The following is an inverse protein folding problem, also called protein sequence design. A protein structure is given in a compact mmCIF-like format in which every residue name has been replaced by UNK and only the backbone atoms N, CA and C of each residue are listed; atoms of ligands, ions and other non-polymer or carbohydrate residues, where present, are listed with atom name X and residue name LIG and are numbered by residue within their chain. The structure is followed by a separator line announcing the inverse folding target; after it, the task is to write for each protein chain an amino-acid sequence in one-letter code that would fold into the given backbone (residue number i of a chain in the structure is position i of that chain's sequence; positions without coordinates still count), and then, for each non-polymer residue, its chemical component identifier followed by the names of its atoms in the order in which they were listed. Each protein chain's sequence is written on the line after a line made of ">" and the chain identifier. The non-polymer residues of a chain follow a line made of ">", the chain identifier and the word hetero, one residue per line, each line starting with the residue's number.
data_IF_373425233424
#
_entry.id   IF_373425233424
#
_cell.length_a   1.000
_cell.length_b   1.000
_cell.length_c   1.000
_cell.angle_alpha   90.00
_cell.angle_beta   90.00
_cell.angle_gamma   90.00
#
_symmetry.space_group_name_H-M   'P 1'
#
loop_
_entity.id
_entity.type
_entity.pdbx_description
1 polymer ?
#
# COMPACT_ATOMS: atom_id res chain seq x y z
N UNK A 1 -18.00 63.03 -6.37
CA UNK A 1 -17.80 63.70 -7.84
C UNK A 1 -16.65 64.98 -7.04
N UNK A 2 -15.36 64.70 -7.04
CA UNK A 2 -14.20 66.06 -6.64
C UNK A 2 -13.53 65.82 -8.17
N UNK A 3 -13.70 66.62 -9.03
CA UNK A 3 -12.45 67.12 -9.73
C UNK A 3 -11.26 67.28 -9.64
N UNK A 4 -10.01 66.63 -9.79
CA UNK A 4 -8.93 67.06 -9.97
C UNK A 4 -7.95 67.80 -10.53
N UNK A 5 -7.66 68.99 -10.89
CA UNK A 5 -7.46 69.69 -12.19
C UNK A 5 -6.04 68.93 -13.29
N UNK A 6 -5.60 67.69 -13.03
CA UNK A 6 -4.27 66.86 -13.56
C UNK A 6 -5.04 65.79 -14.06
N UNK A 7 -5.42 65.93 -15.07
CA UNK A 7 -5.79 64.35 -15.70
C UNK A 7 -4.95 62.91 -15.98
N UNK A 8 -4.41 62.86 -15.18
CA UNK A 8 -3.70 61.54 -14.42
C UNK A 8 -4.21 60.62 -13.34
N UNK A 9 -5.27 60.23 -14.21
CA UNK A 9 -5.56 58.89 -13.87
C UNK A 9 -4.40 57.98 -13.11
N UNK A 10 -4.40 58.33 -11.60
CA UNK A 10 -3.16 57.30 -11.40
C UNK A 10 -3.87 55.74 -11.01
N UNK A 11 -3.25 55.09 -11.80
CA UNK A 11 -3.82 53.71 -12.08
C UNK A 11 -3.84 53.09 -10.40
N UNK A 12 -4.50 52.37 -9.96
CA UNK A 12 -4.75 51.86 -8.94
C UNK A 12 -3.36 50.80 -8.45
N UNK A 13 -3.07 50.98 -7.36
CA UNK A 13 -2.03 49.82 -6.54
C UNK A 13 -1.39 48.65 -7.06
N UNK A 14 -1.32 48.20 -8.00
CA UNK A 14 -0.86 46.59 -8.26
C UNK A 14 -1.26 46.00 -7.27
N UNK A 15 -1.12 46.31 -6.10
CA UNK A 15 -1.60 45.00 -4.65
C UNK A 15 -3.35 45.67 -4.75
N UNK A 16 -4.05 46.32 -5.67
CA UNK A 16 -5.77 46.79 -5.39
C UNK A 16 -6.32 46.06 -6.41
N UNK A 17 -5.06 45.01 -7.58
CA UNK A 17 -5.83 44.40 -8.18
C UNK A 17 -6.32 42.98 -7.86
N UNK A 18 -7.21 42.25 -8.24
CA UNK A 18 -7.06 40.39 -8.24
C UNK A 18 -5.99 40.00 -8.57
N UNK A 19 -5.29 40.36 -9.55
CA UNK A 19 -4.05 39.61 -10.39
C UNK A 19 -2.53 40.34 -9.25
N UNK A 20 -3.09 40.87 -8.68
CA UNK A 20 -2.01 41.46 -7.82
C UNK A 20 -1.74 41.15 -6.56
N UNK A 21 -3.29 40.68 -5.89
CA UNK A 21 -3.84 39.63 -4.32
C UNK A 21 -3.45 38.57 -4.89
N UNK A 22 -3.37 37.87 -6.16
CA UNK A 22 -2.88 36.54 -6.29
C UNK A 22 -1.34 36.56 -6.44
N UNK A 23 -0.62 37.67 -6.54
CA UNK A 23 0.67 37.34 -6.90
C UNK A 23 1.36 37.69 -5.54
N UNK A 24 0.71 37.78 -4.18
CA UNK A 24 1.52 38.16 -3.50
C UNK A 24 0.49 36.83 -2.16
N UNK A 25 -0.43 36.42 -2.54
CA UNK A 25 -0.77 35.41 -1.89
C UNK A 25 -0.47 34.17 -2.05
N UNK A 26 -0.43 33.74 -3.35
CA UNK A 26 -0.05 32.36 -3.59
C UNK A 26 1.12 32.15 -3.64
N UNK A 27 2.28 32.77 -3.14
CA UNK A 27 3.62 32.61 -2.73
C UNK A 27 3.62 32.13 -1.44
N UNK A 28 3.31 33.20 -0.69
CA UNK A 28 2.97 33.09 0.95
C UNK A 28 2.06 31.78 1.44
N UNK A 29 0.81 31.41 0.58
CA UNK A 29 -0.02 30.15 0.64
C UNK A 29 1.00 28.85 0.71
N UNK A 30 2.07 28.87 -0.79
CA UNK A 30 3.03 27.51 -0.87
C UNK A 30 3.86 27.79 0.09
N UNK A 31 4.65 28.62 0.12
CA UNK A 31 5.61 28.57 1.55
C UNK A 31 5.10 27.94 2.69
N UNK A 32 3.57 28.83 3.15
CA UNK A 32 3.08 28.35 4.67
C UNK A 32 2.98 26.69 4.35
N UNK A 33 2.32 26.19 2.90
CA UNK A 33 2.39 24.29 3.09
C UNK A 33 2.94 23.46 3.12
N UNK A 34 4.57 24.21 2.42
CA UNK A 34 5.72 23.29 2.60
C UNK A 34 6.47 23.36 3.78
N UNK A 35 6.09 24.25 4.65
CA UNK A 35 6.55 24.03 6.15
C UNK A 35 5.52 23.26 7.00
N UNK A 36 4.78 23.43 6.81
CA UNK A 36 3.74 22.46 7.43
C UNK A 36 4.35 21.12 6.77
N UNK A 37 4.13 20.46 5.88
CA UNK A 37 4.82 19.57 5.28
C UNK A 37 6.01 19.38 5.89
N UNK A 38 6.96 19.90 5.97
CA UNK A 38 8.21 19.74 6.75
C UNK A 38 8.28 19.14 8.25
N UNK A 39 7.41 20.42 8.90
CA UNK A 39 7.01 19.66 10.45
C UNK A 39 5.81 18.96 10.31
N UNK A 40 5.13 18.15 9.77
CA UNK A 40 4.18 16.61 9.56
C UNK A 40 4.77 15.47 9.06
N UNK A 41 6.02 15.65 8.03
CA UNK A 41 7.00 14.68 7.70
C UNK A 41 7.73 14.34 9.18
N UNK A 42 8.60 15.25 9.61
CA UNK A 42 9.31 15.17 11.15
C UNK A 42 8.17 14.42 12.30
N UNK A 43 7.09 14.91 12.46
CA UNK A 43 6.72 14.55 13.23
C UNK A 43 6.03 13.27 13.22
N UNK A 44 6.03 12.26 12.13
CA UNK A 44 5.23 11.11 11.63
C UNK A 44 6.78 10.69 11.51
N UNK A 45 7.97 10.63 11.07
CA UNK A 45 8.94 10.21 10.83
C UNK A 45 9.06 10.06 12.88
N UNK A 46 9.32 10.68 13.38
CA UNK A 46 9.87 10.46 15.30
C UNK A 46 8.64 10.20 15.56
N UNK A 47 7.34 10.29 15.27
CA UNK A 47 6.23 9.77 15.73
C UNK A 47 6.25 8.07 15.90
N UNK A 48 6.66 7.39 14.79
CA UNK A 48 6.04 6.25 14.03
C UNK A 48 7.83 5.32 15.22
N UNK A 49 9.04 5.65 14.58
CA UNK A 49 9.69 4.65 15.95
C UNK A 49 9.54 5.45 17.29
N UNK A 50 9.16 6.46 17.51
CA UNK A 50 8.60 6.13 19.19
C UNK A 50 7.75 5.30 19.17
N UNK A 51 6.59 5.05 18.26
CA UNK A 51 5.57 4.17 18.67
C UNK A 51 6.48 2.52 19.15
N UNK A 52 7.26 2.16 17.87
CA UNK A 52 7.94 0.76 17.93
C UNK A 52 8.66 1.07 19.21
N UNK A 53 9.28 1.84 19.41
CA UNK A 53 10.26 1.60 20.78
C UNK A 53 8.95 1.80 22.08
N UNK A 54 8.10 2.49 22.72
CA UNK A 54 7.01 2.29 22.99
C UNK A 54 6.41 1.04 23.22
N UNK A 55 6.46 0.25 22.36
CA UNK A 55 5.45 -0.73 22.37
C UNK A 55 6.25 -2.05 22.73
N UNK A 56 7.55 -2.09 22.33
CA UNK A 56 8.90 -3.11 22.87
C UNK A 56 8.90 -2.73 24.04
N UNK A 57 9.25 -1.64 24.77
CA UNK A 57 9.36 -1.81 26.15
C UNK A 57 7.97 -1.91 26.65
N UNK A 58 6.78 -1.76 26.22
CA UNK A 58 5.54 -2.76 26.78
C UNK A 58 5.13 -3.98 26.75
N UNK A 59 5.68 -4.44 25.82
CA UNK A 59 5.65 -5.73 25.43
C UNK A 59 6.64 -6.63 26.72
N UNK A 60 7.97 -6.54 26.78
CA UNK A 60 8.96 -6.67 27.48
C UNK A 60 8.68 -6.62 28.79
N UNK A 61 7.89 -5.81 29.48
CA UNK A 61 7.55 -5.74 30.62
C UNK A 61 6.15 -6.16 31.17
N UNK A 62 5.84 -7.44 30.15
CA UNK A 62 5.09 -8.21 30.50
C UNK A 62 3.39 -7.78 30.97
N UNK A 63 3.26 -6.46 30.53
CA UNK A 63 1.57 -5.70 31.05
C UNK A 63 1.64 -5.29 32.61
N UNK A 64 3.21 -5.44 33.21
CA UNK A 64 2.99 -4.66 34.53
C UNK A 64 3.32 -3.56 34.46
N UNK A 65 3.90 -2.64 33.04
CA UNK A 65 3.40 -1.41 33.07
C UNK A 65 1.68 -1.33 32.62
N UNK A 66 0.94 -1.13 33.48
CA UNK A 66 -0.59 -0.89 33.17
C UNK A 66 -0.08 -0.29 31.36
N UNK A 67 -1.14 -0.64 30.39
CA UNK A 67 -1.33 0.32 29.35
C UNK A 67 -1.82 1.74 29.24
N UNK A 68 -1.20 2.62 30.46
CA UNK A 68 -1.34 3.47 30.58
C UNK A 68 -0.09 3.86 30.03
N UNK A 69 0.48 3.65 29.00
CA UNK A 69 1.40 3.77 28.00
C UNK A 69 0.98 5.73 28.90
N UNK A 70 2.19 6.61 29.30
CA UNK A 70 2.32 7.88 29.44
C UNK A 70 1.22 8.59 28.80
N UNK A 71 0.37 8.96 29.25
CA UNK A 71 -0.85 9.56 28.77
C UNK A 71 -0.66 10.15 27.52
N UNK A 72 -2.00 9.98 26.62
CA UNK A 72 -1.60 10.09 25.15
C UNK A 72 -0.92 11.50 24.80
N UNK A 73 -1.41 12.82 25.57
CA UNK A 73 -0.20 13.86 25.40
C UNK A 73 0.58 13.50 25.94
N UNK A 74 1.75 12.93 26.51
CA UNK A 74 2.40 12.66 27.10
C UNK A 74 3.25 12.03 25.84
N UNK A 75 2.95 11.17 25.28
CA UNK A 75 3.57 10.51 23.57
C UNK A 75 3.30 11.54 22.60
N UNK A 76 2.55 12.57 22.78
CA UNK A 76 2.45 13.72 21.79
C UNK A 76 3.71 15.01 21.82
N UNK A 77 3.66 14.87 23.68
CA UNK A 77 4.66 16.38 23.91
C UNK A 77 6.31 15.49 23.21
N UNK A 78 6.54 14.22 23.79
CA UNK A 78 7.67 13.66 23.68
C UNK A 78 8.13 14.04 21.82
N UNK A 79 6.76 13.26 21.30
CA UNK A 79 7.06 13.57 19.57
C UNK A 79 7.11 14.52 19.16
N UNK A 80 6.64 15.59 19.79
CA UNK A 80 6.87 17.22 19.34
C UNK A 80 8.04 17.74 19.90
N UNK A 81 8.70 17.30 21.03
CA UNK A 81 10.19 17.44 21.58
C UNK A 81 11.42 16.92 20.80
N UNK A 82 10.98 15.81 20.05
CA UNK A 82 12.38 15.01 19.12
C UNK A 82 12.21 15.56 17.71
N UNK A 83 11.03 15.58 17.58
CA UNK A 83 10.83 16.84 16.21
C UNK A 83 11.41 17.76 15.96
N UNK A 84 10.75 18.60 17.23
CA UNK A 84 11.71 20.60 17.40
C UNK A 84 13.28 19.96 17.40
N UNK A 85 13.73 18.86 18.12
CA UNK A 85 15.44 19.02 18.56
C UNK A 85 15.82 18.42 17.18
N UNK A 86 15.36 17.73 16.43
CA UNK A 86 15.89 17.12 14.89
C UNK A 86 15.78 18.32 14.13
N UNK A 87 14.64 18.74 13.42
CA UNK A 87 15.06 20.50 12.85
C UNK A 87 15.66 21.14 13.41
N UNK A 88 15.89 21.43 14.90
CA UNK A 88 17.59 22.41 15.36
C UNK A 88 18.61 22.24 14.66
N UNK A 89 18.78 20.80 14.22
CA UNK A 89 19.64 20.47 13.35
C UNK A 89 19.95 21.11 12.10
N UNK A 90 19.11 21.48 11.65
CA UNK A 90 18.78 21.87 10.42
C UNK A 90 18.92 20.96 8.64
N UNK A 91 18.53 19.57 9.72
CA UNK A 91 18.62 18.52 8.38
C UNK A 91 17.74 17.42 8.79
N UNK A 92 17.20 17.59 9.44
CA UNK A 92 15.43 17.00 9.39
C UNK A 92 14.93 16.43 8.30
N UNK A 93 14.57 15.01 8.34
CA UNK A 93 14.02 14.49 6.98
C UNK A 93 12.85 15.59 6.37
N UNK A 94 12.06 16.33 6.89
CA UNK A 94 11.02 17.53 6.80
C UNK A 94 11.97 18.01 5.32
N UNK A 95 13.05 18.61 6.20
CA UNK A 95 13.58 19.81 5.13
C UNK A 95 13.98 19.10 4.19
N UNK A 96 14.90 17.80 4.13
CA UNK A 96 15.92 16.76 3.23
C UNK A 96 14.36 17.20 1.86
N UNK A 97 13.50 16.42 2.72
CA UNK A 97 12.24 16.40 1.12
C UNK A 97 11.88 17.66 1.02
N UNK A 98 11.70 18.74 1.70
CA UNK A 98 11.41 19.51 0.51
C UNK A 98 12.71 20.17 0.36
N UNK A 99 13.79 19.79 -0.14
CA UNK A 99 14.75 20.24 -0.80
C UNK A 99 15.82 21.48 -0.13
N UNK A 100 15.65 22.03 1.10
CA UNK A 100 15.62 23.19 2.09
C UNK A 100 16.59 22.68 3.24
N UNK A 101 17.49 23.30 3.74
CA UNK A 101 18.49 23.59 4.60
C UNK A 101 18.44 24.39 5.71
N UNK A 102 18.53 24.48 7.04
CA UNK A 102 18.32 25.78 7.77
C UNK A 102 19.79 26.30 8.15
N UNK A 103 19.62 27.52 7.46
CA UNK A 103 21.26 28.71 7.55
C UNK A 103 21.33 29.53 8.25
N UNK A 104 22.44 30.12 8.76
CA UNK A 104 22.62 31.00 9.46
C UNK A 104 23.03 32.47 8.60
N UNK A 105 23.24 33.29 8.77
CA UNK A 105 23.78 34.58 7.77
C UNK A 105 24.62 34.44 6.97
N UNK A 106 24.60 34.64 5.84
CA UNK A 106 25.68 34.33 5.00
C UNK A 106 25.87 33.19 4.08
N UNK A 107 24.80 32.30 4.48
CA UNK A 107 24.74 30.79 4.16
C UNK A 107 25.17 29.64 4.76
N UNK A 108 25.86 30.38 6.29
CA UNK A 108 27.02 29.79 7.07
C UNK A 108 25.79 28.30 7.79
N UNK A 109 26.94 27.37 8.52
CA UNK A 109 26.22 26.69 9.22
C UNK A 109 25.57 26.92 10.74
N UNK A 110 24.12 26.72 10.91
CA UNK A 110 23.92 26.72 12.12
C UNK A 110 24.82 27.09 13.48
N UNK A 111 24.93 27.83 14.09
CA UNK A 111 25.79 27.54 15.29
C UNK A 111 25.46 26.63 16.11
N UNK A 112 26.13 26.32 17.64
CA UNK A 112 25.14 25.75 18.71
C UNK A 112 24.41 26.92 19.37
N UNK A 113 24.92 28.07 19.97
CA UNK A 113 24.00 29.06 20.46
C UNK A 113 22.53 29.38 19.10
N UNK A 114 22.57 29.19 18.68
CA UNK A 114 21.73 29.30 16.95
C UNK A 114 20.45 27.87 17.43
N UNK A 115 21.38 26.76 17.06
CA UNK A 115 20.18 25.98 17.14
C UNK A 115 19.66 25.47 18.36
N UNK A 116 20.06 25.88 19.81
CA UNK A 116 19.05 25.98 21.16
C UNK A 116 18.52 27.39 20.90
N UNK A 117 18.91 28.26 20.49
CA UNK A 117 17.58 29.86 20.40
C UNK A 117 16.61 28.90 19.25
N UNK A 118 16.75 28.14 18.16
CA UNK A 118 16.01 27.39 17.45
C UNK A 118 14.90 26.60 17.93
N UNK A 119 15.39 26.03 18.65
CA UNK A 119 14.82 24.71 19.75
C UNK A 119 13.83 25.55 20.72
N UNK A 120 14.27 26.27 21.73
CA UNK A 120 13.93 26.72 22.51
C UNK A 120 12.90 27.99 22.20
N UNK A 121 13.03 28.82 20.76
CA UNK A 121 11.95 29.16 20.24
C UNK A 121 10.92 28.45 19.64
N UNK A 122 11.68 27.17 19.29
CA UNK A 122 10.00 26.43 18.80
C UNK A 122 8.90 26.20 19.96
N UNK A 123 9.24 26.22 20.73
CA UNK A 123 7.86 25.80 22.23
C UNK A 123 7.34 27.14 22.40
N UNK A 124 8.00 28.69 22.12
CA UNK A 124 7.36 29.71 22.11
C UNK A 124 5.82 29.78 21.05
N UNK A 125 6.46 29.02 19.96
CA UNK A 125 6.04 29.03 18.72
C UNK A 125 4.65 27.93 18.87
N UNK A 126 3.76 27.45 19.78
CA UNK A 126 2.74 27.06 20.19
C UNK A 126 1.33 28.25 19.62
N UNK A 127 1.91 29.61 19.65
CA UNK A 127 1.01 30.27 18.87
C UNK A 127 1.32 30.63 17.59
N UNK A 128 2.29 29.79 16.74
CA UNK A 128 2.68 29.73 15.64
C UNK A 128 2.04 30.11 14.18
N UNK A 129 0.58 30.02 14.66
CA UNK A 129 -0.82 30.69 13.54
C UNK A 129 -0.36 31.95 13.41
N UNK A 130 0.17 33.07 14.26
CA UNK A 130 0.23 34.25 14.25
C UNK A 130 1.23 34.29 13.34
N UNK A 131 2.45 33.54 13.77
CA UNK A 131 4.18 33.39 12.76
C UNK A 131 3.71 33.35 11.33
N UNK A 132 2.97 32.96 10.46
CA UNK A 132 2.69 32.49 9.55
C UNK A 132 1.97 33.61 8.40
N UNK A 133 1.20 34.39 9.32
CA UNK A 133 0.85 35.66 9.02
C UNK A 133 2.14 36.96 8.27
N UNK A 134 3.13 36.44 8.93
CA UNK A 134 4.38 37.50 9.33
C UNK A 134 5.76 36.59 8.22
N UNK A 135 5.42 35.67 7.42
CA UNK A 135 6.40 35.74 6.34
C UNK A 135 7.20 34.30 6.74
N UNK A 136 7.99 34.94 8.07
CA UNK A 136 9.21 34.09 9.08
C UNK A 136 8.34 33.60 10.44
N UNK A 137 8.60 32.70 10.63
CA UNK A 137 8.55 31.91 12.09
C UNK A 137 8.57 32.99 12.85
N UNK A 138 8.38 33.33 14.39
CA UNK A 138 9.11 33.66 15.23
C UNK A 138 10.74 33.44 15.57
N UNK A 139 10.55 32.22 15.97
CA UNK A 139 11.62 30.90 16.37
C UNK A 139 13.18 31.21 15.22
N UNK A 140 12.71 30.97 14.06
CA UNK A 140 13.59 31.51 12.83
C UNK A 140 14.20 32.68 13.27
N UNK A 141 13.36 33.78 13.44
CA UNK A 141 14.24 35.15 13.45
C UNK A 141 14.76 35.20 14.61
N UNK A 142 14.62 34.65 15.77
CA UNK A 142 15.15 34.33 17.07
C UNK A 142 16.36 33.90 17.31
N UNK A 143 16.12 33.28 16.30
CA UNK A 143 17.05 31.82 15.85
C UNK A 143 18.71 32.85 15.22
N UNK A 144 17.91 33.48 14.10
CA UNK A 144 19.03 34.28 12.52
C UNK A 144 19.25 33.33 11.87
N UNK A 145 17.98 31.99 11.62
CA UNK A 145 18.28 31.31 10.92
C UNK A 145 17.46 31.16 9.94
N UNK A 146 17.69 30.80 8.45
CA UNK A 146 16.73 30.82 7.63
C UNK A 146 16.47 29.83 6.41
N UNK A 147 15.08 29.00 6.42
CA UNK A 147 15.81 27.63 5.11
C UNK A 147 15.57 28.04 3.73
N UNK A 148 16.90 27.95 3.35
CA UNK A 148 17.39 27.79 2.21
C UNK A 148 17.14 26.42 1.02
N UNK A 149 16.99 26.80 -0.02
CA UNK A 149 17.40 25.68 -0.62
C UNK A 149 18.70 25.25 -0.99
N UNK A 150 18.85 23.58 -0.84
CA UNK A 150 19.68 23.24 -0.88
C UNK A 150 20.47 23.66 -2.67
N UNK A 151 21.86 24.71 -2.13
CA UNK A 151 22.85 24.16 -3.54
C UNK A 151 23.86 22.89 -3.67
N UNK A 152 22.93 22.82 -4.15
CA UNK A 152 24.24 21.51 -5.18
C UNK A 152 25.45 21.82 -6.08
N UNK A 153 25.41 22.86 -6.33
CA UNK A 153 26.92 23.85 -6.90
C UNK A 153 27.80 23.13 -6.09
N UNK A 154 29.01 22.83 -7.07
CA UNK A 154 30.39 21.92 -6.60
C UNK A 154 30.36 21.34 -4.95
N UNK A 155 29.14 20.69 -4.76
CA UNK A 155 29.23 19.91 -3.82
C UNK A 155 29.04 18.30 -4.03
N UNK A 156 29.77 17.35 -3.69
CA UNK A 156 29.63 16.05 -4.11
C UNK A 156 28.40 15.62 -2.72
N UNK A 157 27.33 15.06 -3.09
CA UNK A 157 26.32 14.58 -2.58
C UNK A 157 27.21 13.68 -1.61
N UNK A 158 26.75 13.61 -0.07
CA UNK A 158 27.62 12.65 0.99
C UNK A 158 26.74 11.61 0.35
N UNK A 159 26.74 10.01 0.26
CA UNK A 159 26.31 8.73 -0.01
C UNK A 159 24.92 8.86 1.15
N UNK A 160 24.07 8.08 0.43
CA UNK A 160 22.91 8.35 0.93
C UNK A 160 22.90 8.27 2.50
N UNK A 161 23.89 6.91 2.95
CA UNK A 161 23.37 6.23 4.36
C UNK A 161 24.17 7.55 5.19
N UNK A 162 24.93 9.04 4.89
CA UNK A 162 25.50 9.75 5.12
C UNK A 162 24.47 10.98 5.58
N UNK A 163 23.35 10.77 5.28
CA UNK A 163 22.24 11.70 5.07
C UNK A 163 21.59 11.69 6.48
N UNK A 164 20.73 12.77 6.42
CA UNK A 164 19.81 12.18 8.00
C UNK A 164 18.68 11.27 7.03
N UNK A 165 18.42 11.28 6.30
CA UNK A 165 17.22 10.21 5.81
C UNK A 165 17.73 8.92 5.77
N UNK A 166 19.23 8.73 5.56
CA UNK A 166 19.67 7.50 5.38
C UNK A 166 20.05 7.27 6.96
N UNK A 167 20.68 7.89 7.84
CA UNK A 167 20.50 7.94 9.53
C UNK A 167 18.64 7.58 9.79
N UNK A 168 17.61 7.92 9.70
CA UNK A 168 16.46 7.42 9.77
C UNK A 168 16.32 6.72 9.21
N UNK A 169 16.71 6.32 8.54
CA UNK A 169 16.48 4.55 7.55
C UNK A 169 16.91 3.82 8.22
N UNK A 170 18.31 3.65 8.71
CA UNK A 170 19.16 2.94 9.54
C UNK A 170 18.34 2.69 11.08
N UNK A 171 18.12 3.67 11.85
CA UNK A 171 17.81 3.96 13.08
C UNK A 171 15.97 3.26 12.88
N UNK A 172 15.16 3.53 11.92
CA UNK A 172 14.35 2.91 11.94
C UNK A 172 14.24 1.40 11.80
N UNK A 173 15.28 0.97 10.77
CA UNK A 173 15.30 -0.52 10.60
C UNK A 173 15.89 -1.26 12.04
N UNK A 174 16.58 -0.47 12.52
CA UNK A 174 17.49 -1.24 14.02
C UNK A 174 16.23 -1.15 14.93
N UNK A 175 15.57 -0.21 14.83
CA UNK A 175 14.57 -0.13 16.18
C UNK A 175 13.16 -1.01 15.35
N UNK A 176 12.76 -1.18 14.51
CA UNK A 176 11.84 -2.01 14.08
C UNK A 176 12.31 -3.77 14.01
N UNK A 177 13.67 -3.88 13.69
CA UNK A 177 14.04 -4.88 13.54
C UNK A 177 14.14 -6.09 15.29
N UNK A 178 14.69 -4.26 16.11
CA UNK A 178 14.48 -4.84 17.73
C UNK A 178 13.52 -5.62 17.99
N UNK A 179 11.96 -4.36 17.92
CA UNK A 179 10.72 -4.66 18.16
C UNK A 179 10.32 -5.92 17.68
N UNK A 180 10.73 -6.04 16.24
CA UNK A 180 9.48 -7.14 15.62
C UNK A 180 10.30 -8.27 16.39
N UNK A 181 12.00 -8.57 16.49
CA UNK A 181 12.33 -9.39 17.13
C UNK A 181 11.78 -9.78 18.67
N UNK A 182 11.83 -8.89 19.55
CA UNK A 182 11.20 -9.08 20.94
C UNK A 182 9.86 -9.58 21.07
N UNK A 183 9.51 -8.72 20.04
CA UNK A 183 8.12 -9.25 20.06
C UNK A 183 7.33 -10.37 19.43
N UNK A 184 8.04 -10.83 18.13
CA UNK A 184 8.24 -12.15 17.76
C UNK A 184 8.95 -13.01 18.06
N UNK A 185 9.74 -13.04 18.42
CA UNK A 185 10.98 -14.37 18.82
C UNK A 185 11.09 -14.36 20.92
N UNK A 186 10.18 -15.59 21.23
CA UNK A 186 10.70 -16.17 22.28
C UNK A 186 11.86 -16.75 22.79
N UNK A 187 12.48 -16.79 23.60
CA UNK A 187 14.05 -17.34 23.62
C UNK A 187 13.54 -18.77 23.78
N UNK A 188 12.62 -18.56 24.95
CA UNK A 188 11.76 -20.49 25.09
C UNK A 188 11.32 -21.08 23.64
N UNK A 189 10.88 -20.37 22.57
CA UNK A 189 10.53 -20.94 21.18
C UNK A 189 12.19 -21.22 20.53
N UNK A 190 12.74 -20.09 20.67
CA UNK A 190 14.06 -20.40 19.97
C UNK A 190 14.79 -21.62 20.59
N UNK A 191 14.60 -21.76 21.94
CA UNK A 191 15.92 -23.29 22.58
C UNK A 191 14.57 -24.51 22.29
N UNK A 192 13.28 -24.38 22.30
CA UNK A 192 12.50 -25.43 21.79
C UNK A 192 13.01 -25.74 20.27
N UNK A 193 12.99 -24.71 19.50
CA UNK A 193 13.63 -24.98 18.24
C UNK A 193 14.36 -26.07 17.48
N UNK A 194 16.26 -25.83 18.48
CA UNK A 194 17.20 -26.41 18.57
C UNK A 194 17.03 -27.90 19.49
N UNK A 195 16.86 -27.49 20.65
CA UNK A 195 16.64 -28.35 21.77
C UNK A 195 15.54 -29.46 21.47
N UNK A 196 14.17 -29.63 20.73
CA UNK A 196 13.36 -30.45 20.44
C UNK A 196 13.37 -30.97 18.93
N UNK A 197 14.30 -30.70 18.08
CA UNK A 197 15.02 -30.97 16.83
C UNK A 197 13.98 -32.59 16.38
N UNK A 198 14.86 -33.34 17.20
CA UNK A 198 14.27 -34.69 17.37
C UNK A 198 13.06 -35.04 17.59
N UNK A 199 11.58 -34.08 17.93
CA UNK A 199 10.53 -34.24 17.61
C UNK A 199 10.11 -33.86 15.97
N UNK A 200 10.80 -33.01 15.36
CA UNK A 200 10.41 -32.89 14.13
C UNK A 200 11.04 -33.63 13.05
N UNK A 201 11.98 -34.65 13.56
CA UNK A 201 11.97 -35.98 12.69
C UNK A 201 10.78 -36.94 12.50
N UNK A 202 10.63 -36.96 13.75
CA UNK A 202 8.75 -38.18 13.97
C UNK A 202 7.54 -36.92 13.29
N UNK A 203 7.91 -35.85 13.54
CA UNK A 203 6.91 -35.56 12.40
C UNK A 203 6.82 -35.64 10.84
N UNK A 204 8.05 -35.22 10.62
CA UNK A 204 8.68 -34.86 8.89
C UNK A 204 9.13 -36.46 8.66
N UNK A 205 8.57 -37.62 8.94
CA UNK A 205 8.76 -39.12 8.61
C UNK A 205 7.15 -39.25 8.52
N UNK A 206 6.58 -38.91 9.54
CA UNK A 206 5.05 -39.60 9.54
C UNK A 206 4.18 -38.19 7.87
N UNK A 207 4.55 -37.23 7.93
CA UNK A 207 4.38 -36.40 7.11
C UNK A 207 4.64 -36.98 5.15
N UNK A 208 6.03 -37.68 5.54
CA UNK A 208 6.74 -37.79 3.84
C UNK A 208 6.15 -39.60 3.72
N UNK A 209 5.54 -39.93 4.73
CA UNK A 209 4.89 -41.10 4.65
C UNK A 209 3.49 -41.21 4.05
N UNK A 210 3.44 -41.65 2.93
CA UNK A 210 1.86 -41.05 2.14
C UNK A 210 1.31 -42.74 2.84
N UNK A 211 -0.14 -42.52 3.38
CA UNK A 211 -1.02 -42.99 3.50
C UNK A 211 -2.17 -43.52 2.31
N UNK A 212 -2.13 -44.76 1.77
CA UNK A 212 -2.66 -44.97 0.21
C UNK A 212 -4.38 -44.79 0.45
N UNK A 213 -5.18 -45.45 1.63
CA UNK A 213 -6.25 -45.19 1.83
C UNK A 213 -6.89 -44.59 1.91
N UNK A 214 -6.59 -43.08 1.72
CA UNK A 214 -7.02 -41.84 2.01
C UNK A 214 -6.79 -41.12 0.18
N UNK A 215 -6.10 -41.57 -0.93
CA UNK A 215 -5.74 -40.65 -1.75
C UNK A 215 -6.81 -40.65 -2.87
N UNK A 216 -7.49 -42.00 -3.15
CA UNK A 216 -8.66 -41.68 -3.82
C UNK A 216 -10.26 -40.74 -3.18
N UNK A 217 -10.15 -40.97 -2.13
CA UNK A 217 -11.17 -39.49 -1.24
C UNK A 217 -10.48 -38.38 -1.49
N UNK A 218 -8.97 -38.31 -1.23
CA UNK A 218 -8.33 -36.85 -1.55
C UNK A 218 -8.45 -36.40 -3.26
N UNK A 219 -8.07 -37.23 -3.77
CA UNK A 219 -8.44 -36.94 -5.37
C UNK A 219 -9.87 -36.55 -5.78
N UNK A 220 -10.72 -36.64 -5.18
CA UNK A 220 -12.20 -36.31 -5.23
C UNK A 220 -12.39 -35.04 -4.99
N UNK A 221 -11.78 -34.54 -3.15
CA UNK A 221 -11.90 -33.31 -3.02
C UNK A 221 -10.54 -32.43 -3.92
N UNK A 222 -9.76 -32.81 -4.35
CA UNK A 222 -9.19 -31.99 -5.06
C UNK A 222 -9.58 -32.09 -6.50
N UNK A 223 -10.40 -32.64 -7.11
CA UNK A 223 -11.45 -32.20 -8.28
C UNK A 223 -12.58 -31.12 -8.02
N UNK A 224 -13.08 -30.96 -6.67
CA UNK A 224 -13.76 -30.30 -5.53
C UNK A 224 -12.91 -28.58 -5.85
N UNK A 225 -11.90 -28.80 -5.81
CA UNK A 225 -11.41 -27.66 -5.43
C UNK A 225 -10.79 -26.95 -6.68
N UNK A 226 -10.77 -27.76 -8.07
CA UNK A 226 -9.73 -27.34 -9.85
C UNK A 226 -11.38 -27.04 -9.46
N UNK A 227 -12.97 -27.82 -9.67
CA UNK A 227 -14.29 -26.64 -10.33
C UNK A 227 -14.70 -25.52 -9.29
N UNK A 228 -14.46 -25.45 -8.03
CA UNK A 228 -14.16 -24.38 -7.38
C UNK A 228 -13.81 -23.27 -8.19
N UNK A 229 -12.61 -23.09 -8.64
CA UNK A 229 -11.53 -22.72 -9.39
C UNK A 229 -12.03 -21.86 -10.88
N UNK A 230 -12.35 -23.22 -11.56
CA UNK A 230 -12.69 -22.89 -12.54
C UNK A 230 -14.23 -22.02 -12.93
N UNK A 231 -15.41 -22.54 -11.68
CA UNK A 231 -16.28 -21.96 -11.92
C UNK A 231 -16.22 -20.36 -11.34
N UNK A 232 -15.60 -20.18 -10.61
CA UNK A 232 -14.96 -18.65 -9.76
C UNK A 232 -14.72 -18.05 -11.08
N UNK A 233 -13.55 -18.35 -12.01
CA UNK A 233 -13.01 -17.99 -12.58
C UNK A 233 -13.57 -17.16 -13.98
N UNK A 234 -14.35 -18.31 -14.31
CA UNK A 234 -15.28 -18.39 -15.27
C UNK A 234 -16.50 -17.42 -15.21
N UNK A 235 -16.88 -17.53 -14.12
CA UNK A 235 -18.36 -16.55 -13.88
C UNK A 235 -17.72 -14.92 -13.71
N UNK A 236 -16.53 -14.88 -13.31
CA UNK A 236 -15.72 -13.32 -12.77
C UNK A 236 -15.23 -12.83 -14.19
N UNK A 237 -14.68 -13.69 -14.96
CA UNK A 237 -14.54 -13.19 -16.71
C UNK A 237 -15.59 -12.56 -17.50
N UNK A 238 -17.28 -13.35 -16.68
CA UNK A 238 -18.71 -12.89 -17.36
C UNK A 238 -19.05 -11.02 -17.03
N UNK A 239 -18.28 -11.33 -15.78
CA UNK A 239 -18.60 -10.00 -14.78
C UNK A 239 -17.10 -8.82 -15.27
N UNK A 240 -16.08 -9.36 -15.34
CA UNK A 240 -14.83 -8.89 -15.10
C UNK A 240 -14.58 -7.39 -16.35
N UNK A 241 -14.91 -8.42 -18.00
CA UNK A 241 -14.87 -7.76 -19.17
C UNK A 241 -16.08 -6.52 -19.44
N UNK A 242 -17.12 -6.36 -19.28
CA UNK A 242 -17.82 -5.49 -19.40
C UNK A 242 -17.41 -4.40 -18.43
N UNK A 243 -17.45 -4.11 -17.16
CA UNK A 243 -16.52 -3.54 -16.19
C UNK A 243 -15.23 -2.98 -16.02
N UNK A 244 -14.39 -3.93 -17.29
CA UNK A 244 -13.26 -3.47 -17.44
C UNK A 244 -13.23 -1.93 -18.76
N UNK A 245 -14.67 -1.94 -19.32
CA UNK A 245 -14.31 -0.94 -19.90
C UNK A 245 -15.18 0.11 -19.19
N UNK A 246 -15.95 0.16 -18.33
CA UNK A 246 -16.25 1.33 -17.43
C UNK A 246 -15.16 1.82 -16.39
N UNK A 247 -13.86 0.77 -15.89
CA UNK A 247 -12.91 0.87 -15.27
C UNK A 247 -11.65 1.19 -15.61
N UNK A 248 -11.89 1.63 -17.55
CA UNK A 248 -10.65 2.45 -18.11
C UNK A 248 -10.93 3.69 -18.48
N UNK A 249 -9.81 4.47 -18.38
CA UNK A 249 -9.97 6.19 -18.12
C UNK A 249 -9.90 6.70 -19.57
N UNK A 250 -9.44 6.37 -20.65
CA UNK A 250 -9.38 6.50 -22.19
C UNK A 250 -10.82 6.42 -22.23
N UNK A 251 -11.88 5.41 -21.82
CA UNK A 251 -13.18 4.88 -22.41
C UNK A 251 -13.72 6.05 -21.54
N UNK A 252 -13.87 6.54 -20.35
CA UNK A 252 -14.58 7.15 -19.59
C UNK A 252 -14.58 8.61 -19.40
N UNK A 253 -15.13 9.33 -20.81
CA UNK A 253 -14.69 10.93 -20.88
C UNK A 253 -15.98 12.13 -20.38
N UNK A 254 -15.69 12.93 -20.14
CA UNK A 254 -16.58 13.90 -18.93
C UNK A 254 -16.84 13.62 -17.50
N UNK A 255 -18.12 14.46 -17.09
CA UNK A 255 -17.67 14.54 -15.81
C UNK A 255 -18.30 13.49 -15.22
N UNK A 256 -19.35 12.97 -15.68
CA UNK A 256 -20.22 11.58 -15.38
C UNK A 256 -19.22 9.94 -15.77
N UNK A 257 -18.43 10.30 -16.89
CA UNK A 257 -17.68 9.33 -16.88
C UNK A 257 -16.27 9.26 -15.66
N UNK A 258 -15.91 10.08 -15.82
CA UNK A 258 -15.57 10.37 -14.37
C UNK A 258 -15.65 10.16 -13.35
N UNK A 259 -16.84 10.48 -13.03
CA UNK A 259 -17.87 10.09 -11.49
C UNK A 259 -17.75 8.27 -11.21
N UNK A 260 -18.22 7.50 -12.69
CA UNK A 260 -18.31 6.11 -12.84
C UNK A 260 -17.04 5.71 -12.84
N UNK A 261 -15.86 6.01 -13.44
CA UNK A 261 -14.49 5.48 -13.35
C UNK A 261 -14.52 5.26 -11.83
N UNK A 262 -14.22 6.82 -11.06
CA UNK A 262 -13.52 7.27 -10.14
C UNK A 262 -14.23 6.33 -8.93
N UNK A 263 -15.73 6.08 -9.20
CA UNK A 263 -16.37 5.41 -7.90
C UNK A 263 -16.18 3.50 -8.06
N UNK A 264 -16.26 3.48 -9.34
CA UNK A 264 -15.89 1.61 -9.72
C UNK A 264 -14.48 1.37 -9.27
N UNK A 265 -13.79 2.02 -9.68
CA UNK A 265 -12.06 1.43 -9.46
C UNK A 265 -12.17 1.54 -7.77
N UNK A 266 -12.60 2.58 -7.03
CA UNK A 266 -12.95 2.65 -5.53
C UNK A 266 -13.33 1.63 -5.52
N UNK A 267 -14.96 1.12 -5.79
CA UNK A 267 -15.23 -0.11 -5.16
C UNK A 267 -14.50 -1.15 -5.08
N UNK A 268 -14.03 -1.64 -6.70
CA UNK A 268 -13.05 -2.73 -6.61
C UNK A 268 -11.39 -2.18 -6.05
N UNK A 269 -10.90 -1.10 -5.68
CA UNK A 269 -9.77 -1.31 -5.08
C UNK A 269 -10.23 -1.76 -3.68
N UNK A 270 -11.18 -1.51 -3.14
CA UNK A 270 -11.77 -2.28 -1.45
C UNK A 270 -11.89 -3.66 -1.40
N UNK A 271 -13.04 -4.00 -2.96
CA UNK A 271 -13.15 -5.46 -2.72
C UNK A 271 -11.91 -6.16 -2.87
N UNK A 272 -11.00 -5.77 -3.49
CA UNK A 272 -9.77 -6.71 -3.94
C UNK A 272 -8.14 -6.42 -2.29
N UNK A 273 -8.37 -5.34 -1.47
CA UNK A 273 -8.27 -5.00 -0.07
C UNK A 273 -8.29 -6.40 0.61
N UNK A 274 -9.73 -6.94 0.63
CA UNK A 274 -10.16 -7.96 1.33
C UNK A 274 -9.76 -9.26 0.72
N UNK A 275 -9.13 -10.16 1.75
CA UNK A 275 -8.59 -11.39 1.23
C UNK A 275 -9.64 -12.66 0.64
N UNK A 276 -9.80 -13.66 0.12
CA UNK A 276 -10.82 -14.38 -0.40
C UNK A 276 -11.13 -15.20 0.68
N UNK A 277 -10.11 -15.04 1.70
CA UNK A 277 -10.50 -15.87 2.80
C UNK A 277 -11.52 -15.55 3.76
N UNK A 278 -11.35 -14.06 3.94
CA UNK A 278 -12.86 -13.33 4.45
C UNK A 278 -13.79 -13.42 3.72
N UNK A 279 -14.37 -12.97 2.56
CA UNK A 279 -15.15 -13.52 1.45
C UNK A 279 -15.94 -14.83 1.92
N UNK A 280 -15.19 -15.90 1.96
CA UNK A 280 -15.38 -16.96 2.15
C UNK A 280 -16.10 -17.34 3.44
N UNK A 281 -15.57 -17.00 5.01
CA UNK A 281 -16.27 -16.72 5.93
C UNK A 281 -17.25 -16.23 6.46
N UNK A 282 -17.58 -14.98 5.15
CA UNK A 282 -18.91 -14.24 5.25
C UNK A 282 -19.64 -15.05 4.62
N UNK A 283 -19.55 -15.78 3.02
CA UNK A 283 -20.39 -16.02 2.45
C UNK A 283 -20.61 -17.68 3.13
N UNK A 284 -19.98 -18.20 3.86
CA UNK A 284 -20.49 -19.61 4.79
C UNK A 284 -21.44 -18.93 5.73
N UNK A 285 -21.91 -17.96 6.20
CA UNK A 285 -22.69 -17.25 7.47
C UNK A 285 -24.22 -17.16 6.68
N UNK A 286 -23.89 -17.24 5.14
CA UNK A 286 -25.40 -16.76 4.04
C UNK A 286 -25.62 -18.29 3.42
N UNK A 287 -24.76 -19.14 3.30
CA UNK A 287 -25.00 -20.02 2.82
C UNK A 287 -24.57 -21.28 3.86
N UNK A 288 -25.91 -22.30 3.64
CA UNK A 288 -25.95 -22.72 4.42
C UNK A 288 -25.24 -24.55 4.23
N UNK A 289 -24.52 -24.54 5.46
CA UNK A 289 -23.34 -25.80 5.93
C UNK A 289 -23.89 -26.64 4.65
N UNK A 290 -24.37 -27.07 4.24
CA UNK A 290 -24.73 -28.46 3.11
C UNK A 290 -24.34 -28.23 2.14
N UNK A 291 -23.60 -26.63 1.53
CA UNK A 291 -22.88 -26.37 -0.08
C UNK A 291 -21.90 -25.37 0.83
N UNK A 292 -21.19 -25.79 1.63
CA UNK A 292 -20.08 -25.43 1.62
C UNK A 292 -19.03 -24.38 0.26
N UNK A 293 -18.81 -25.82 -0.78
CA UNK A 293 -18.40 -25.64 -2.43
C UNK A 293 -18.75 -24.53 -2.56
N UNK A 294 -20.12 -24.10 -2.61
CA UNK A 294 -20.62 -23.09 -3.12
C UNK A 294 -20.56 -21.74 -2.65
N UNK A 295 -19.96 -21.89 -1.15
CA UNK A 295 -19.48 -20.47 -1.00
C UNK A 295 -18.12 -19.83 -0.94
N UNK A 296 -17.43 -20.81 -1.26
CA UNK A 296 -16.06 -20.64 -1.50
C UNK A 296 -15.53 -20.59 -3.21
N UNK A 297 -16.50 -20.98 -4.12
CA UNK A 297 -16.92 -20.10 -4.90
C UNK A 297 -17.53 -18.82 -5.31
N UNK A 298 -18.28 -18.83 -4.29
CA UNK A 298 -18.36 -17.18 -4.38
C UNK A 298 -17.39 -16.29 -3.72
N UNK A 299 -16.99 -16.59 -2.70
CA UNK A 299 -15.50 -16.10 -2.36
C UNK A 299 -14.86 -15.42 -3.10
N UNK A 300 -14.00 -17.11 -4.01
CA UNK A 300 -13.02 -16.49 -5.43
C UNK A 300 -13.45 -15.79 -6.24
N UNK A 301 -15.08 -15.44 -6.71
CA UNK A 301 -15.62 -14.98 -7.76
C UNK A 301 -15.30 -13.50 -7.47
N UNK A 302 -16.03 -13.23 -6.17
CA UNK A 302 -15.92 -11.75 -5.65
C UNK A 302 -14.54 -10.76 -5.58
N UNK A 303 -13.66 -11.66 -5.47
CA UNK A 303 -12.08 -11.67 -5.63
C UNK A 303 -11.37 -11.22 -6.81
N UNK A 304 -11.79 -12.21 -7.62
CA UNK A 304 -11.69 -12.49 -8.83
C UNK A 304 -11.77 -11.54 -9.84
N UNK A 305 -13.30 -10.92 -10.06
CA UNK A 305 -13.96 -9.92 -10.75
C UNK A 305 -13.09 -8.39 -10.37
N UNK A 306 -12.79 -8.06 -9.22
CA UNK A 306 -12.04 -6.94 -8.70
C UNK A 306 -10.43 -7.16 -9.53
N UNK A 307 -9.71 -8.41 -9.31
CA UNK A 307 -8.81 -8.51 -10.14
C UNK A 307 -8.62 -8.53 -11.26
N UNK A 308 -9.09 -8.91 -12.30
CA UNK A 308 -9.39 -9.23 -12.94
C UNK A 308 -10.00 -7.82 -13.97
N UNK A 309 -11.38 -7.28 -13.28
CA UNK A 309 -11.56 -5.84 -13.87
C UNK A 309 -10.19 -5.12 -14.28
N UNK A 310 -9.81 -4.87 -13.14
CA UNK A 310 -8.17 -3.50 -13.08
C UNK A 310 -7.23 -4.41 -14.12
N UNK A 311 -6.90 -5.20 -13.76
CA UNK A 311 -5.71 -5.83 -15.17
C UNK A 311 -6.56 -5.92 -16.70
N UNK A 312 -7.19 -6.06 -16.49
CA UNK A 312 -8.44 -6.15 -17.73
C UNK A 312 -8.06 -4.20 -18.32
N UNK A 313 -8.59 -3.35 -17.65
CA UNK A 313 -8.92 -2.37 -17.63
C UNK A 313 -7.41 -1.51 -18.08
N UNK A 314 -6.40 -1.96 -17.09
CA UNK A 314 -5.24 -1.43 -17.48
C UNK A 314 -4.80 -1.76 -18.85
N UNK A 315 -4.75 -3.04 -19.47
CA UNK A 315 -4.63 -3.07 -20.95
C UNK A 315 -5.79 -2.49 -21.60
N UNK A 316 -6.71 -2.27 -20.75
CA UNK A 316 -7.89 -1.29 -22.30
C UNK A 316 -7.14 0.18 -22.08
N UNK A 317 -6.48 0.66 -21.19
CA UNK A 317 -5.41 1.92 -20.77
C UNK A 317 -4.36 1.79 -21.83
N UNK A 318 -3.39 0.70 -22.51
CA UNK A 318 -2.27 0.45 -23.03
C UNK A 318 -2.60 0.21 -24.29
N UNK A 319 -3.44 0.12 -24.92
CA UNK A 319 -3.64 0.13 -26.54
C UNK A 319 -3.24 1.20 -27.26
N UNK A 320 -2.74 0.80 -28.59
CA UNK A 320 -2.45 1.44 -29.44
C UNK A 320 -3.16 2.65 -29.95
N UNK A 321 -3.43 4.03 -29.93
CA UNK A 321 -4.82 4.17 -30.60
C UNK A 321 -4.49 4.85 -32.19
N UNK A 322 -3.32 4.42 -32.34
CA UNK A 322 -2.95 4.65 -34.29
C UNK A 322 -3.83 4.03 -34.56
N UNK A 323 -3.68 2.02 -34.33
CA UNK A 323 -4.88 1.37 -34.97
C UNK A 323 -6.04 2.14 -35.09
N UNK A 324 -6.68 2.39 -34.14
CA UNK A 324 -8.33 3.03 -33.33
C UNK A 324 -8.43 4.18 -34.37
N UNK A 325 -7.40 5.45 -34.81
CA UNK A 325 -7.85 6.21 -35.65
C UNK A 325 -7.32 5.95 -37.20
N UNK A 326 -6.84 4.92 -37.55
CA UNK A 326 -6.99 4.09 -38.76
C UNK A 326 -7.99 3.67 -39.50
N UNK A 327 -8.71 2.51 -38.41
CA UNK A 327 -10.09 1.68 -39.11
C UNK A 327 -10.94 2.98 -38.98
N UNK A 328 -10.85 3.99 -38.12
CA UNK A 328 -12.07 4.93 -37.53
C UNK A 328 -12.07 6.31 -38.61
N UNK A 329 -10.78 6.40 -39.44
CA UNK A 329 -10.66 7.07 -40.68
C UNK A 329 -11.34 6.93 -42.16
N UNK A 330 -11.55 5.12 -41.67
CA UNK A 330 -12.46 4.26 -43.00
C UNK A 330 -13.83 4.67 -42.80
N UNK A 331 -14.40 5.72 -41.68
CA UNK A 331 -15.59 5.80 -41.76
C UNK A 331 -16.56 4.88 -40.83
N UNK A 332 -15.94 3.75 -40.13
CA UNK A 332 -16.05 3.05 -39.45
C UNK A 332 -16.64 3.18 -38.53
N UNK A 333 -18.34 2.69 -37.88
CA UNK A 333 -18.84 2.77 -36.27
C UNK A 333 -18.49 2.32 -35.14
N UNK A 334 -18.43 2.87 -34.16
CA UNK A 334 -18.54 2.24 -32.73
C UNK A 334 -18.46 0.84 -32.62
N UNK A 335 -18.78 -0.07 -33.28
CA UNK A 335 -18.89 -1.64 -32.73
C UNK A 335 -17.81 -2.14 -34.21
N UNK A 336 -17.77 -1.47 -35.27
CA UNK A 336 -16.64 -1.81 -36.15
C UNK A 336 -15.24 -1.67 -35.33
N UNK A 337 -14.85 -0.51 -35.05
CA UNK A 337 -13.61 0.47 -34.04
C UNK A 337 -13.37 -1.26 -32.85
N UNK A 338 -14.62 -1.25 -31.89
CA UNK A 338 -14.36 -2.06 -31.20
C UNK A 338 -13.85 -3.26 -31.83
N UNK A 339 -14.60 -4.00 -32.65
CA UNK A 339 -14.02 -5.55 -32.98
C UNK A 339 -12.92 -5.44 -33.96
N UNK A 340 -12.34 -4.92 -34.65
CA UNK A 340 -11.50 -4.44 -35.82
C UNK A 340 -10.23 -3.78 -34.99
N UNK A 341 -10.19 -2.75 -34.23
CA UNK A 341 -9.11 -2.28 -33.75
C UNK A 341 -8.92 -2.50 -32.38
N UNK A 342 -9.76 -2.66 -31.18
CA UNK A 342 -9.64 -3.02 -29.91
C UNK A 342 -9.72 -4.19 -29.50
N UNK A 343 -10.38 -5.20 -30.25
CA UNK A 343 -10.45 -6.65 -29.69
C UNK A 343 -9.03 -7.43 -30.19
N UNK A 344 -8.61 -7.01 -31.16
CA UNK A 344 -7.39 -7.80 -31.69
C UNK A 344 -6.54 -7.73 -30.81
N UNK A 345 -6.34 -6.53 -30.15
CA UNK A 345 -5.00 -5.97 -29.37
C UNK A 345 -5.18 -6.38 -27.66
N UNK A 346 -6.69 -7.01 -27.19
CA UNK A 346 -6.71 -7.42 -25.69
C UNK A 346 -7.37 -8.43 -25.69
N UNK A 347 -7.40 -9.27 -26.54
CA UNK A 347 -8.25 -10.75 -26.49
C UNK A 347 -6.85 -11.43 -25.66
N UNK A 348 -5.79 -11.73 -26.65
CA UNK A 348 -4.37 -12.73 -26.05
C UNK A 348 -4.03 -11.98 -24.27
N UNK A 349 -3.81 -10.98 -24.10
CA UNK A 349 -3.52 -10.44 -22.72
C UNK A 349 -4.87 -10.69 -21.76
N UNK A 350 -5.77 -10.74 -22.31
CA UNK A 350 -7.13 -11.14 -21.31
C UNK A 350 -6.97 -12.66 -21.27
N UNK A 351 -7.18 -13.74 -22.35
CA UNK A 351 -6.81 -14.67 -22.12
C UNK A 351 -5.50 -15.33 -21.10
N UNK A 352 -4.36 -14.78 -21.37
CA UNK A 352 -3.44 -14.59 -20.40
C UNK A 352 -3.57 -14.28 -18.88
N UNK A 353 -4.29 -13.06 -18.39
CA UNK A 353 -4.71 -12.52 -16.90
C UNK A 353 -6.03 -13.70 -16.85
N UNK A 354 -7.08 -14.56 -17.23
CA UNK A 354 -7.79 -14.94 -17.30
C UNK A 354 -7.15 -16.44 -17.09
N UNK A 355 -5.76 -17.13 -17.54
CA UNK A 355 -5.52 -18.04 -17.19
C UNK A 355 -4.75 -17.98 -16.01
N UNK A 356 -3.93 -16.87 -15.62
CA UNK A 356 -3.04 -16.42 -14.18
C UNK A 356 -4.02 -16.69 -12.87
N UNK A 357 -5.33 -15.96 -12.98
CA UNK A 357 -6.51 -15.81 -12.13
C UNK A 357 -6.66 -17.34 -11.53
N UNK A 358 -7.01 -18.23 -13.01
CA UNK A 358 -7.36 -19.57 -12.44
C UNK A 358 -6.11 -20.46 -11.59
N UNK A 359 -5.65 -19.99 -11.94
CA UNK A 359 -3.77 -20.93 -11.42
C UNK A 359 -3.99 -20.30 -10.05
N UNK A 360 -4.00 -18.92 -9.66
CA UNK A 360 -4.09 -18.38 -8.34
C UNK A 360 -5.33 -18.91 -7.45
N UNK A 361 -6.56 -18.67 -8.39
CA UNK A 361 -7.62 -19.54 -7.27
C UNK A 361 -7.61 -20.67 -7.23
N UNK A 362 -6.69 -21.75 -7.86
CA UNK A 362 -6.73 -22.95 -7.59
C UNK A 362 -6.19 -23.30 -5.94
N UNK A 363 -5.18 -21.87 -5.55
CA UNK A 363 -4.28 -21.91 -4.58
C UNK A 363 -5.27 -21.90 -3.30
N UNK A 364 -5.67 -20.78 -3.75
CA UNK A 364 -6.54 -19.93 -2.89
C UNK A 364 -7.79 -20.83 -2.52
N UNK A 365 -8.66 -21.41 -3.32
CA UNK A 365 -9.26 -22.95 -3.08
C UNK A 365 -8.71 -23.48 -2.53
N UNK A 366 -7.75 -24.12 -1.79
CA UNK A 366 -7.29 -24.76 -0.73
C UNK A 366 -7.45 -24.23 0.18
N UNK A 367 -7.00 -22.40 0.19
CA UNK A 367 -6.64 -21.99 1.68
C UNK A 367 -8.32 -21.60 2.16
N UNK A 368 -9.08 -21.19 1.35
CA UNK A 368 -10.76 -20.93 1.67
C UNK A 368 -10.92 -22.83 1.79
N UNK A 369 -10.86 -23.64 1.46
CA UNK A 369 -11.12 -24.56 2.21
C UNK A 369 -10.81 -25.34 3.39
N UNK A 370 -9.91 -24.34 4.55
CA UNK A 370 -9.25 -24.64 5.33
C UNK A 370 -10.49 -23.75 6.61
N UNK A 371 -11.09 -22.93 5.99
CA UNK A 371 -11.85 -22.20 6.68
C UNK A 371 -13.16 -22.84 6.51
N UNK A 372 -13.47 -23.91 5.68
CA UNK A 372 -14.51 -24.07 5.65
C UNK A 372 -15.46 -24.63 4.40
N UNK A 373 -14.51 -23.36 3.33
CA UNK A 373 -15.24 -23.69 2.31
C UNK A 373 -15.44 -24.79 1.50
N UNK A 374 -15.15 -25.86 1.52
CA UNK A 374 -15.29 -27.11 1.30
C UNK A 374 -13.88 -27.52 0.14
N UNK A 375 -13.68 -28.81 -0.80
CA UNK A 375 -12.45 -29.35 -1.45
C UNK A 375 -11.12 -29.73 -0.44
N UNK A 376 -10.37 -30.21 -0.74
CA UNK A 376 -9.39 -30.71 -0.31
C UNK A 376 -8.79 -29.70 0.71
N UNK A 377 -8.96 -28.23 0.91
CA UNK A 377 -7.98 -27.87 1.87
C UNK A 377 -9.00 -28.23 2.96
N UNK A 378 -10.70 -28.20 3.00
CA UNK A 378 -10.79 -29.27 4.14
C UNK A 378 -10.65 -30.23 5.07
N UNK A 379 -10.43 -31.25 4.04
CA UNK A 379 -9.81 -32.51 4.34
C UNK A 379 -7.96 -32.67 4.83
N UNK A 380 -7.53 -31.01 4.46
CA UNK A 380 -6.03 -31.20 4.81
C UNK A 380 -6.65 -30.62 6.85
N UNK A 381 -7.59 -29.60 6.64
CA UNK A 381 -7.65 -28.80 7.72
C UNK A 381 -8.05 -29.98 9.22
N UNK A 382 -9.49 -30.78 8.44
CA UNK A 382 -9.31 -31.85 9.43
C UNK A 382 -8.51 -32.84 9.94
N UNK A 383 -7.78 -33.22 9.23
CA UNK A 383 -6.56 -33.91 9.60
C UNK A 383 -5.16 -33.33 10.64
N UNK A 384 -4.79 -32.17 10.46
CA UNK A 384 -4.27 -31.80 10.94
C UNK A 384 -4.98 -30.98 12.08
N UNK A 385 -6.32 -31.04 12.39
CA UNK A 385 -7.01 -30.89 13.95
C UNK A 385 -6.94 -32.09 14.45
N UNK A 386 -6.79 -32.99 13.96
CA UNK A 386 -7.10 -34.52 14.38
C UNK A 386 -5.63 -35.12 14.83
N UNK A 387 -4.54 -34.18 14.71
CA UNK A 387 -2.78 -34.78 14.56
C UNK A 387 -2.88 -36.03 13.73
N UNK A 388 -3.62 -36.09 12.67
CA UNK A 388 -3.12 -37.42 11.75
C UNK A 388 -1.91 -37.13 10.75
N UNK A 389 -0.99 -37.19 11.60
CA UNK A 389 0.16 -35.81 10.45
C UNK A 389 -0.06 -36.91 9.32
N UNK A 390 0.31 -38.59 9.38
CA UNK A 390 0.55 -39.27 7.94
C UNK A 390 -0.62 -39.10 6.68
N UNK A 391 -1.70 -38.97 7.29
CA UNK A 391 -2.77 -38.62 6.16
C UNK A 391 -2.69 -36.88 5.96
N UNK A 392 -2.19 -35.76 6.66
CA UNK A 392 -1.94 -34.77 6.43
C UNK A 392 -1.11 -34.39 5.49
N UNK A 393 -0.01 -35.18 5.61
CA UNK A 393 1.28 -35.51 4.97
C UNK A 393 0.65 -35.55 3.48
N UNK A 394 0.24 -36.65 3.01
CA UNK A 394 -0.33 -37.36 1.86
C UNK A 394 -1.37 -36.02 1.52
N UNK A 395 -2.47 -35.52 1.63
CA UNK A 395 -3.07 -34.27 1.19
C UNK A 395 -2.01 -33.21 0.72
N UNK A 396 -1.19 -33.01 1.88
CA UNK A 396 -0.25 -32.19 1.11
C UNK A 396 0.80 -32.43 -0.39
N UNK A 397 1.39 -33.75 0.16
CA UNK A 397 1.68 -33.97 -1.42
C UNK A 397 0.46 -33.90 -2.63
N UNK A 398 -0.04 -34.15 -2.43
CA UNK A 398 -1.35 -34.31 -3.93
C UNK A 398 -1.47 -33.17 -3.88
N UNK A 399 -1.92 -31.84 -2.89
CA UNK A 399 -1.97 -30.63 -3.21
C UNK A 399 -0.61 -29.56 -4.26
N UNK A 400 0.53 -30.50 -3.81
CA UNK A 400 1.42 -29.45 -4.12
C UNK A 400 1.68 -30.14 -5.71
N UNK A 401 1.67 -31.59 -5.95
CA UNK A 401 1.39 -31.83 -7.38
C UNK A 401 0.62 -31.39 -8.12
N UNK A 402 -0.71 -31.28 -7.57
CA UNK A 402 -1.64 -30.34 -8.29
C UNK A 402 -1.31 -29.13 -8.97
N UNK A 403 -0.72 -28.26 -7.88
CA UNK A 403 -0.10 -27.06 -8.27
C UNK A 403 0.78 -27.05 -9.32
N UNK A 404 1.37 -27.64 -9.00
CA UNK A 404 2.82 -27.67 -10.23
C UNK A 404 2.51 -28.29 -10.99
N UNK A 405 1.52 -29.25 -11.52
CA UNK A 405 0.71 -29.29 -12.42
C UNK A 405 0.26 -28.34 -13.35
N UNK A 406 -0.81 -27.32 -12.99
CA UNK A 406 -1.36 -26.69 -13.06
C UNK A 406 -0.74 -25.34 -13.44
N UNK A 407 0.28 -24.93 -12.56
CA UNK A 407 1.37 -23.77 -12.96
C UNK A 407 2.03 -24.27 -14.29
N UNK A 408 2.52 -25.62 -14.61
CA UNK A 408 3.53 -26.08 -15.73
C UNK A 408 2.35 -25.99 -16.76
N UNK A 409 1.29 -26.41 -16.58
CA UNK A 409 -0.15 -26.18 -17.74
C UNK A 409 -0.17 -24.88 -18.09
N UNK A 410 -0.69 -24.01 -17.04
CA UNK A 410 -0.70 -22.68 -17.28
C UNK A 410 0.44 -21.91 -17.64
N UNK A 411 1.74 -22.62 -17.28
CA UNK A 411 3.24 -21.51 -18.01
C UNK A 411 2.94 -21.80 -19.32
N UNK A 412 2.41 -22.99 -19.72
CA UNK A 412 2.70 -23.63 -21.34
C UNK A 412 1.71 -23.07 -22.06
N UNK A 413 0.68 -22.70 -21.60
CA UNK A 413 -0.37 -22.49 -22.48
C UNK A 413 -0.89 -20.64 -22.44
N UNK A 414 0.01 -19.89 -21.76
CA UNK A 414 0.62 -18.85 -21.69
C UNK A 414 1.72 -17.88 -22.69
N UNK A 415 3.01 -19.07 -22.82
CA UNK A 415 3.92 -18.82 -23.60
C UNK A 415 3.37 -18.92 -25.29
N UNK A 416 2.54 -19.89 -25.65
CA UNK A 416 1.93 -19.79 -26.98
C UNK A 416 0.64 -18.61 -27.31
N UNK A 417 -0.01 -18.05 -26.24
CA UNK A 417 -0.42 -16.61 -26.36
C UNK A 417 0.19 -15.60 -26.78
N UNK A 418 1.92 -15.64 -26.29
CA UNK A 418 2.92 -14.32 -26.21
C UNK A 418 3.07 -13.96 -27.89
#
# INVERSE_FOLDING_TARGET
>A
MTNYPDGIVKDPPKWLTPQGLLDIVTPVLQGMGQRLGVVFLDLLAVGVVWILVSYTVNWHSRGEISYTLAPWWLFGLVTVELAALWESFGHSLGFKVARRELVGPGGAPPTPGQRVRYFLGWHFTVLPLVGLVFQRPWHERWAGLSPQPISLEGRIPPPWWRTSVGIYVAVFLVVGLAAATSTTVDEESLNRLFTQAWRTVKFWRALFSPDQSIILPSIRDLLVTIFMAVMATSFAVVVAVPLSFLAARNLMRGPLGRLIYTTLRGALSIMRSIEPIVWAIIFLVWVTARRAPFAGVLALWVHSIADLTKLYAERLESIDPGLIEAITATGANRLQVLRYAVVPQIINPYISFTLYRWDINIRMATVVGVVGGGGIGQRLFFYLKNLAWQQAGTVMILIVILVWAIDYLSARLRAKLA
#
